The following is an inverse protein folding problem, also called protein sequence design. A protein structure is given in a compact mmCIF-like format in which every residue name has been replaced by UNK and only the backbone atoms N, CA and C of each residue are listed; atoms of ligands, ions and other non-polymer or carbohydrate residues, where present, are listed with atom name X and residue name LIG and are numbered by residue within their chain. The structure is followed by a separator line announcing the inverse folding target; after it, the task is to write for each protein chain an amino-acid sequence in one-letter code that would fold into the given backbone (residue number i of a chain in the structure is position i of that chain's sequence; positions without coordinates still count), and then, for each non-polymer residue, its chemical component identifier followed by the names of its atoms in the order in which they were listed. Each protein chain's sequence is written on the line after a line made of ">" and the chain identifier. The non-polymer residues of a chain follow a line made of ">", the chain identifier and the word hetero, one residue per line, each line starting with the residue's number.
data_IF_024459325862
#
_entry.id   IF_024459325862
#
_cell.length_a   1.000
_cell.length_b   1.000
_cell.length_c   1.000
_cell.angle_alpha   90.00
_cell.angle_beta   90.00
_cell.angle_gamma   90.00
#
_symmetry.space_group_name_H-M   'P 1'
#
loop_
_entity.id
_entity.type
_entity.pdbx_description
1 polymer ?
#
# COMPACT_ATOMS: atom_id res chain seq x y z
N UNK A 1 13.63 6.84 -18.98
CA UNK A 1 13.97 6.94 -17.42
C UNK A 1 14.45 5.47 -17.07
N UNK A 2 15.78 5.29 -17.20
CA UNK A 2 16.26 3.78 -17.36
C UNK A 2 16.68 3.19 -15.48
N UNK A 3 15.37 3.10 -14.84
CA UNK A 3 15.74 2.23 -14.19
C UNK A 3 15.57 0.64 -14.16
N UNK A 4 16.62 0.33 -14.78
CA UNK A 4 16.81 -1.29 -15.22
C UNK A 4 16.67 -2.21 -13.44
N UNK A 5 15.46 -2.57 -13.38
CA UNK A 5 15.36 -3.73 -12.12
C UNK A 5 16.11 -5.03 -12.50
N UNK A 6 17.07 -5.29 -11.81
CA UNK A 6 17.77 -7.03 -11.77
C UNK A 6 16.97 -7.88 -11.00
N UNK A 7 15.76 -8.43 -11.50
CA UNK A 7 15.14 -9.94 -10.18
C UNK A 7 16.61 -10.45 -10.21
N UNK A 8 16.60 -10.86 -9.19
CA UNK A 8 17.97 -12.04 -8.72
C UNK A 8 17.35 -13.47 -7.66
N UNK A 9 16.04 -13.39 -8.02
CA UNK A 9 15.24 -14.82 -7.15
C UNK A 9 13.64 -14.13 -6.67
N UNK A 10 13.16 -14.85 -6.56
CA UNK A 10 11.94 -15.27 -6.22
C UNK A 10 11.86 -15.90 -4.73
N UNK A 11 11.16 -15.27 -4.16
CA UNK A 11 10.63 -15.16 -2.61
C UNK A 11 9.50 -15.83 -2.52
N UNK A 12 8.91 -17.06 -1.61
CA UNK A 12 7.55 -16.83 -1.46
C UNK A 12 7.21 -17.08 0.30
N UNK A 13 6.19 -16.23 0.02
CA UNK A 13 6.04 -15.99 2.28
C UNK A 13 4.32 -16.55 1.92
N UNK A 14 4.17 -17.68 2.79
CA UNK A 14 2.87 -17.45 3.85
C UNK A 14 2.67 -16.66 4.45
N UNK A 15 1.05 -16.51 4.81
CA UNK A 15 0.31 -15.49 5.45
C UNK A 15 0.34 -16.33 6.98
N UNK A 16 1.51 -16.25 8.03
CA UNK A 16 1.53 -16.71 8.90
C UNK A 16 2.37 -15.58 9.94
N UNK A 17 1.28 -14.71 10.45
CA UNK A 17 1.76 -13.59 10.88
C UNK A 17 3.25 -12.95 11.11
N UNK A 18 3.87 -12.68 9.90
CA UNK A 18 4.87 -11.81 9.49
C UNK A 18 4.43 -10.62 9.34
N UNK A 19 5.61 -9.06 9.85
CA UNK A 19 5.29 -8.07 8.80
C UNK A 19 5.60 -7.98 7.45
N UNK A 20 5.43 -9.00 6.94
CA UNK A 20 5.80 -9.16 5.24
C UNK A 20 4.14 -10.20 5.10
N UNK A 21 3.13 -10.02 5.64
CA UNK A 21 2.15 -10.95 5.22
C UNK A 21 1.59 -10.19 3.81
N UNK A 22 1.55 -10.78 3.37
CA UNK A 22 1.21 -10.67 1.76
C UNK A 22 -0.02 -11.05 1.19
N UNK A 23 -1.02 -9.90 0.85
CA UNK A 23 -2.43 -10.51 0.51
C UNK A 23 -2.41 -11.23 -0.69
N UNK A 24 -2.99 -12.19 -1.16
CA UNK A 24 -2.99 -13.49 -1.98
C UNK A 24 -3.28 -13.23 -3.57
N UNK A 25 -3.52 -11.95 -3.54
CA UNK A 25 -4.17 -10.86 -4.60
C UNK A 25 -2.87 -10.26 -5.04
N UNK A 26 -1.90 -10.27 -4.72
CA UNK A 26 -0.59 -9.25 -4.77
C UNK A 26 0.53 -9.87 -4.62
N UNK A 27 1.78 -8.73 -5.43
CA UNK A 27 3.32 -8.94 -5.31
C UNK A 27 3.48 -7.53 -4.99
N UNK A 28 4.89 -8.12 -4.46
CA UNK A 28 5.60 -7.08 -3.88
C UNK A 28 7.54 -6.91 -4.27
N UNK A 29 8.08 -6.13 -4.48
CA UNK A 29 9.72 -6.12 -4.61
C UNK A 29 10.05 -6.05 -3.07
N UNK A 30 11.11 -7.01 -2.85
CA UNK A 30 12.36 -6.40 -2.19
C UNK A 30 13.52 -6.17 -2.69
N UNK A 31 13.98 -4.63 -2.84
CA UNK A 31 15.10 -4.41 -3.23
C UNK A 31 16.25 -4.16 -2.46
N UNK A 32 17.23 -5.08 -3.38
CA UNK A 32 18.48 -4.91 -2.41
C UNK A 32 19.81 -4.37 -2.97
N UNK A 33 19.67 -3.04 -2.97
CA UNK A 33 20.42 -2.06 -3.19
C UNK A 33 20.42 -1.18 -4.33
N UNK A 34 21.01 -0.72 -5.48
CA UNK A 34 20.55 0.56 -6.70
C UNK A 34 20.32 -0.43 -7.77
N UNK A 35 20.03 -1.48 -8.13
CA UNK A 35 19.67 -2.18 -9.56
C UNK A 35 19.21 -3.89 -9.36
N UNK A 36 19.38 -4.52 -7.91
CA UNK A 36 18.81 -5.95 -7.83
C UNK A 36 17.72 -6.06 -6.91
N UNK A 37 16.88 -6.96 -6.86
CA UNK A 37 16.04 -7.41 -5.65
C UNK A 37 15.61 -8.65 -5.77
N UNK A 38 14.65 -9.17 -5.09
CA UNK A 38 13.92 -10.29 -5.42
C UNK A 38 12.31 -9.94 -5.44
N UNK A 39 11.48 -10.84 -6.01
CA UNK A 39 10.03 -10.80 -6.08
C UNK A 39 9.72 -11.61 -4.93
N UNK A 40 8.50 -10.83 -4.42
CA UNK A 40 7.85 -11.70 -3.20
C UNK A 40 6.27 -11.98 -3.56
N UNK A 41 5.99 -13.61 -3.64
CA UNK A 41 4.96 -14.04 -4.22
C UNK A 41 3.99 -14.17 -2.84
N UNK A 42 2.95 -14.62 -2.67
CA UNK A 42 2.21 -15.63 -2.11
C UNK A 42 2.33 -16.51 -2.23
N UNK A 43 3.00 -17.57 -1.53
CA UNK A 43 2.92 -19.11 -0.74
C UNK A 43 1.91 -19.62 -1.85
N UNK A 44 0.57 -19.25 -0.74
CA UNK A 44 -0.86 -19.96 -0.94
C UNK A 44 -1.01 -19.99 -2.60
N UNK A 45 -0.52 -19.35 -3.56
CA UNK A 45 -1.10 -19.31 -4.52
C UNK A 45 0.08 -19.60 -5.33
N UNK A 46 1.43 -20.12 -4.89
CA UNK A 46 2.38 -20.84 -6.23
C UNK A 46 2.08 -22.14 -6.83
N UNK A 47 1.04 -22.93 -6.88
CA UNK A 47 0.54 -23.75 -7.94
C UNK A 47 -1.01 -23.72 -8.22
N UNK A 48 -1.73 -22.22 -7.75
CA UNK A 48 -3.12 -22.38 -8.54
C UNK A 48 -3.26 -20.90 -9.48
N UNK A 49 -1.83 -20.42 -9.77
CA UNK A 49 -1.79 -19.35 -10.76
C UNK A 49 -1.05 -20.12 -12.17
N UNK A 50 -1.02 -19.75 -13.06
CA UNK A 50 -0.36 -19.95 -14.34
C UNK A 50 0.87 -18.87 -14.83
N UNK A 51 1.47 -19.06 -15.17
CA UNK A 51 2.76 -17.75 -15.62
C UNK A 51 2.40 -16.78 -16.53
N UNK A 52 1.58 -16.79 -17.13
CA UNK A 52 0.24 -16.24 -17.81
C UNK A 52 -0.66 -15.67 -16.44
N UNK A 53 -1.39 -16.00 -15.83
CA UNK A 53 -1.62 -15.35 -14.74
C UNK A 53 -0.97 -14.33 -13.74
N UNK A 54 0.07 -14.80 -13.55
CA UNK A 54 1.15 -14.24 -12.91
C UNK A 54 1.35 -12.58 -13.26
N UNK A 55 1.37 -12.76 -14.89
CA UNK A 55 2.13 -11.80 -15.35
C UNK A 55 1.56 -10.27 -15.10
N UNK A 56 0.04 -10.02 -15.16
CA UNK A 56 -0.89 -8.27 -14.50
C UNK A 56 -0.17 -8.28 -13.32
N UNK A 57 -0.33 -9.62 -12.13
CA UNK A 57 0.29 -9.05 -10.85
C UNK A 57 1.33 -8.51 -10.79
N UNK A 58 2.76 -9.15 -11.48
CA UNK A 58 3.64 -8.79 -11.53
C UNK A 58 3.84 -7.40 -12.19
N UNK A 59 3.28 -6.76 -12.82
CA UNK A 59 3.07 -6.01 -14.05
C UNK A 59 2.90 -4.37 -13.20
N UNK A 60 1.51 -4.93 -12.30
CA UNK A 60 1.04 -3.82 -11.88
C UNK A 60 1.61 -3.09 -10.18
N UNK A 61 2.11 -4.39 -9.87
CA UNK A 61 3.33 -4.06 -8.87
C UNK A 61 4.59 -3.30 -9.02
N UNK A 62 5.11 -3.76 -10.24
CA UNK A 62 6.36 -3.42 -11.55
C UNK A 62 5.90 -1.69 -11.19
N UNK A 63 4.96 -1.21 -12.20
CA UNK A 63 4.21 -0.30 -12.05
C UNK A 63 4.00 0.41 -10.90
N UNK A 64 3.73 -0.21 -9.99
CA UNK A 64 3.38 0.65 -8.49
C UNK A 64 5.00 1.02 -8.32
N UNK A 65 5.95 0.13 -8.28
CA UNK A 65 7.67 0.37 -7.97
C UNK A 65 8.21 1.57 -8.62
N UNK A 66 7.76 1.58 -9.80
CA UNK A 66 8.97 2.39 -11.13
C UNK A 66 8.30 3.89 -11.25
N UNK A 67 6.74 3.90 -11.05
CA UNK A 67 5.98 5.33 -10.71
C UNK A 67 6.96 6.25 -10.08
N UNK A 68 7.57 7.15 -10.67
CA UNK A 68 8.17 8.31 -10.10
C UNK A 68 7.60 8.84 -9.06
N UNK A 69 5.70 8.93 -8.96
CA UNK A 69 5.31 9.93 -8.11
C UNK A 69 5.62 8.73 -6.60
N UNK A 70 5.51 8.05 -6.86
CA UNK A 70 5.72 6.59 -6.00
C UNK A 70 7.02 6.94 -5.01
N UNK A 71 8.09 7.60 -5.63
CA UNK A 71 9.30 7.85 -4.78
C UNK A 71 9.05 9.18 -4.15
N UNK A 72 7.96 9.76 -4.50
CA UNK A 72 7.78 11.33 -3.40
C UNK A 72 7.18 11.00 -2.86
N UNK A 73 6.29 9.72 -2.69
CA UNK A 73 5.03 9.93 -1.56
C UNK A 73 6.05 8.74 -1.07
N UNK A 74 6.54 7.72 -0.93
CA UNK A 74 7.20 7.07 0.14
C UNK A 74 8.51 7.77 1.00
N UNK A 75 8.93 9.38 0.09
CA UNK A 75 9.91 9.93 0.97
C UNK A 75 8.85 10.46 1.46
N UNK A 76 7.33 11.45 1.77
CA UNK A 76 6.36 12.08 2.21
C UNK A 76 6.51 11.02 3.36
N UNK A 77 5.93 10.17 3.29
CA UNK A 77 5.23 9.20 4.11
C UNK A 77 6.51 8.60 5.19
N UNK A 78 7.54 8.30 4.94
CA UNK A 78 8.62 8.65 5.67
C UNK A 78 9.14 9.48 6.65
N UNK A 79 8.95 10.96 6.13
CA UNK A 79 9.34 11.75 6.54
C UNK A 79 7.63 12.81 7.73
N UNK A 80 6.99 11.96 7.31
CA UNK A 80 5.59 12.35 8.39
C UNK A 80 5.90 11.37 9.73
N UNK A 81 6.11 10.09 9.33
CA UNK A 81 6.89 8.94 10.02
C UNK A 81 7.60 9.67 11.28
N UNK A 82 9.02 9.74 10.64
CA UNK A 82 10.24 10.24 11.51
C UNK A 82 9.05 11.58 11.97
N UNK A 83 8.49 12.62 11.65
CA UNK A 83 8.00 13.47 12.36
C UNK A 83 6.89 13.32 13.70
N UNK A 84 6.11 12.24 13.43
CA UNK A 84 5.53 11.53 14.11
C UNK A 84 6.12 11.19 15.34
N UNK A 85 7.51 10.02 15.60
CA UNK A 85 8.31 9.52 15.92
C UNK A 85 8.54 10.91 17.21
N UNK A 86 9.46 11.37 16.52
CA UNK A 86 10.29 12.50 16.97
C UNK A 86 9.27 13.65 17.73
N UNK A 87 8.19 13.70 16.88
CA UNK A 87 7.37 14.86 17.47
C UNK A 87 6.90 13.87 19.43
N UNK A 88 6.85 12.65 19.22
CA UNK A 88 6.10 11.66 20.21
C UNK A 88 6.84 12.18 21.69
N UNK A 89 8.46 11.51 21.01
CA UNK A 89 9.83 12.14 21.28
C UNK A 89 10.12 13.63 22.09
N UNK A 90 10.14 14.31 21.41
CA UNK A 90 9.89 16.10 22.13
C UNK A 90 8.64 16.70 23.39
N UNK A 91 7.19 15.61 22.67
CA UNK A 91 6.39 15.65 23.72
C UNK A 91 6.69 15.18 25.37
N UNK A 92 7.43 14.38 24.89
CA UNK A 92 8.10 13.33 26.13
C UNK A 92 8.68 14.08 27.24
N UNK A 93 9.45 14.99 26.14
CA UNK A 93 11.19 15.49 26.22
C UNK A 93 10.63 17.15 27.60
N UNK A 94 9.38 17.53 26.16
CA UNK A 94 9.28 18.96 27.10
C UNK A 94 8.57 18.29 28.25
N UNK A 95 7.47 17.59 28.62
CA UNK A 95 6.86 17.70 29.76
C UNK A 95 7.72 17.59 31.03
N UNK A 96 8.67 16.46 30.71
CA UNK A 96 9.49 15.86 31.83
C UNK A 96 10.49 17.14 31.95
N UNK A 97 10.93 17.65 31.14
CA UNK A 97 11.63 19.20 31.74
C UNK A 97 11.29 20.27 32.43
N UNK A 98 9.53 20.11 32.16
CA UNK A 98 9.19 21.61 32.80
C UNK A 98 8.20 20.87 33.75
N UNK A 99 7.95 19.75 33.99
CA UNK A 99 7.85 18.89 35.69
C UNK A 99 9.33 18.99 36.12
N UNK A 100 10.52 19.06 36.09
CA UNK A 100 11.54 18.18 36.61
C UNK A 100 12.24 19.22 37.14
N UNK A 101 12.60 19.77 35.86
CA UNK A 101 13.82 20.71 36.00
C UNK A 101 13.21 22.42 36.44
N UNK A 102 12.09 22.86 35.95
CA UNK A 102 11.56 24.24 36.21
C UNK A 102 10.44 24.00 37.49
N UNK A 103 9.91 23.01 37.88
CA UNK A 103 8.82 22.73 38.89
C UNK A 103 7.36 23.40 38.84
N UNK A 104 7.10 24.18 37.15
CA UNK A 104 6.37 24.66 36.93
C UNK A 104 5.50 23.81 36.54
N UNK A 105 4.83 23.44 37.93
CA UNK A 105 3.26 22.53 37.34
C UNK A 105 1.85 22.75 37.11
N UNK A 106 1.78 24.24 37.12
CA UNK A 106 0.70 25.09 36.77
C UNK A 106 0.90 25.17 35.29
N UNK A 107 2.01 24.94 34.37
CA UNK A 107 2.13 24.64 33.35
C UNK A 107 1.37 23.43 32.13
N UNK A 108 2.24 22.28 33.39
CA UNK A 108 1.77 21.00 32.89
C UNK A 108 -0.29 20.61 32.71
N UNK A 109 -0.95 21.30 32.75
CA UNK A 109 -2.36 21.13 32.37
C UNK A 109 -2.70 21.98 31.08
N UNK A 110 -1.83 22.46 30.66
CA UNK A 110 -1.89 23.70 29.49
C UNK A 110 -0.96 22.22 28.17
N UNK A 111 0.21 22.10 28.50
CA UNK A 111 1.10 21.53 27.51
C UNK A 111 0.42 19.80 27.11
N UNK A 112 0.39 19.56 28.26
CA UNK A 112 -0.37 17.84 28.30
C UNK A 112 -1.41 17.86 27.16
N UNK A 113 -2.37 18.47 27.46
CA UNK A 113 -3.51 18.20 26.11
C UNK A 113 -2.94 19.33 25.09
N UNK A 114 -2.27 20.05 24.80
CA UNK A 114 -1.86 19.95 23.07
C UNK A 114 -0.77 19.59 22.90
N UNK A 115 -0.24 18.75 23.29
CA UNK A 115 0.89 17.71 23.13
C UNK A 115 0.34 16.51 22.30
N UNK A 116 -0.95 16.07 23.34
CA UNK A 116 -2.11 15.23 23.00
C UNK A 116 -2.79 15.44 21.96
N UNK A 117 -3.11 16.66 21.30
CA UNK A 117 -3.79 17.27 20.66
C UNK A 117 -2.85 17.35 19.13
N UNK A 118 -1.62 17.63 19.31
CA UNK A 118 -0.77 17.37 18.15
C UNK A 118 -0.56 16.32 17.79
N UNK A 119 0.07 15.16 18.42
CA UNK A 119 0.20 13.53 18.37
C UNK A 119 -0.95 13.08 17.65
N UNK A 120 -2.40 13.43 18.14
CA UNK A 120 -3.47 12.84 17.65
C UNK A 120 -3.55 13.15 16.07
N UNK A 121 -3.55 14.64 16.07
CA UNK A 121 -3.16 15.11 14.65
C UNK A 121 -2.59 14.32 13.66
N UNK A 122 -1.88 14.29 14.05
CA UNK A 122 -0.17 13.83 12.95
C UNK A 122 -0.90 12.34 12.88
N UNK A 123 -0.86 11.80 14.16
CA UNK A 123 -1.43 9.91 13.91
C UNK A 123 -2.55 9.99 12.94
N UNK A 124 -3.73 11.14 12.94
CA UNK A 124 -4.97 10.77 11.72
C UNK A 124 -3.85 10.80 10.22
N UNK A 125 -3.59 12.21 10.17
CA UNK A 125 -2.79 12.50 8.63
C UNK A 125 -1.81 11.50 8.72
N UNK A 126 -1.14 10.86 8.92
CA UNK A 126 -0.02 9.59 8.96
C UNK A 126 -0.96 8.63 7.92
N UNK A 127 -1.98 7.94 8.70
CA UNK A 127 -3.42 7.46 8.89
C UNK A 127 -4.01 7.51 7.06
N UNK A 128 -4.59 8.54 7.30
CA UNK A 128 -4.85 9.33 6.03
C UNK A 128 -4.47 9.23 4.94
N UNK A 129 -3.38 9.72 4.71
CA UNK A 129 -2.38 9.57 3.98
C UNK A 129 -2.21 8.40 3.49
N UNK A 130 -1.76 7.25 4.35
CA UNK A 130 -1.38 5.99 3.86
C UNK A 130 -2.58 5.78 3.27
N UNK A 131 -3.30 5.30 3.92
CA UNK A 131 -4.94 4.97 3.50
C UNK A 131 -5.51 5.28 2.14
N UNK A 132 -5.19 7.01 1.92
CA UNK A 132 -6.10 7.31 0.43
C UNK A 132 -5.02 7.59 -0.83
N UNK A 133 -3.72 8.11 0.00
CA UNK A 133 -2.95 8.23 -1.17
C UNK A 133 -1.97 6.97 -2.07
N UNK A 134 -1.54 5.85 -0.77
CA UNK A 134 -0.94 4.98 -1.54
C UNK A 134 -2.06 4.24 -2.10
N UNK A 135 -3.44 4.02 -1.28
CA UNK A 135 -3.80 3.21 -2.43
C UNK A 135 -4.77 3.65 -3.77
N UNK A 136 -5.25 4.98 -3.84
CA UNK A 136 -4.86 5.23 -5.44
C UNK A 136 -3.54 5.22 -6.03
N UNK A 137 -2.66 5.16 -5.80
CA UNK A 137 -1.53 4.95 -6.79
C UNK A 137 -1.44 3.57 -7.12
N UNK A 138 -2.16 2.66 -6.10
CA UNK A 138 -1.80 1.39 -6.63
C UNK A 138 -2.88 1.34 -7.43
N UNK A 139 -4.28 1.39 -7.70
CA UNK A 139 -5.44 1.45 -8.25
C UNK A 139 -4.53 2.37 -10.15
N UNK A 140 -4.16 3.49 -9.45
CA UNK A 140 -3.31 3.74 -11.07
C UNK A 140 -2.21 2.89 -11.50
N UNK A 141 -1.74 2.15 -10.52
CA UNK A 141 -0.47 1.27 -10.86
C UNK A 141 -1.15 -0.17 -12.21
N UNK A 142 -2.15 -0.50 -11.20
CA UNK A 142 -3.40 -1.48 -12.15
C UNK A 142 -3.56 -1.07 -13.10
N UNK A 143 -3.83 -0.02 -12.94
CA UNK A 143 -4.52 0.57 -14.41
C UNK A 143 -3.39 0.58 -15.89
N UNK A 144 -1.91 1.26 -15.36
CA UNK A 144 -0.78 1.16 -16.64
C UNK A 144 -0.51 -0.82 -16.67
N UNK A 145 -0.43 -1.07 -16.03
CA UNK A 145 -0.41 -2.93 -16.20
C UNK A 145 -1.51 -3.17 -16.98
N UNK A 146 -2.80 -3.19 -16.65
CA UNK A 146 -3.81 -3.28 -17.32
C UNK A 146 -3.67 -2.57 -19.24
N UNK A 147 -3.12 -1.74 -19.21
CA UNK A 147 -2.54 -0.87 -20.84
C UNK A 147 -1.64 -2.36 -21.22
N UNK A 148 -0.58 -2.15 -20.41
CA UNK A 148 0.40 -2.95 -21.20
C UNK A 148 0.34 -4.91 -21.33
N UNK A 149 -0.40 -5.64 -20.71
CA UNK A 149 -0.65 -7.00 -20.48
C UNK A 149 -1.95 -7.32 -21.11
N UNK A 150 -2.69 -6.30 -20.99
CA UNK A 150 -3.91 -6.55 -21.35
C UNK A 150 -5.33 -6.20 -20.45
N UNK A 151 -6.56 -5.53 -20.76
CA UNK A 151 -7.52 -5.93 -19.18
C UNK A 151 -8.12 -6.47 -19.11
N UNK A 152 -8.51 -6.95 -20.68
CA UNK A 152 -9.81 -8.59 -19.99
C UNK A 152 -8.26 -9.39 -19.42
N UNK A 153 -7.19 -10.08 -19.95
CA UNK A 153 -6.71 -10.57 -19.29
C UNK A 153 -6.28 -10.93 -17.65
N UNK A 154 -5.93 -9.42 -17.34
CA UNK A 154 -6.12 -8.66 -15.94
C UNK A 154 -7.21 -9.01 -14.99
N UNK A 155 -8.44 -8.19 -15.54
CA UNK A 155 -9.54 -9.32 -15.20
C UNK A 155 -10.00 -10.45 -14.81
N UNK A 156 -9.46 -11.35 -15.60
CA UNK A 156 -9.73 -12.54 -15.78
C UNK A 156 -8.75 -13.34 -14.48
N UNK A 157 -7.94 -12.67 -14.40
CA UNK A 157 -6.85 -13.42 -13.71
C UNK A 157 -7.41 -12.98 -11.81
N UNK A 158 -8.16 -11.73 -11.96
CA UNK A 158 -8.57 -11.82 -10.52
C UNK A 158 -9.85 -11.85 -10.37
N UNK A 159 -10.66 -11.97 -11.12
CA UNK A 159 -11.80 -12.98 -11.39
C UNK A 159 -11.27 -14.38 -10.74
N UNK A 160 -10.41 -15.05 -11.05
CA UNK A 160 -9.98 -16.52 -11.39
C UNK A 160 -9.61 -16.43 -9.44
N UNK A 161 -8.39 -15.73 -9.25
CA UNK A 161 -8.13 -15.58 -7.98
C UNK A 161 -9.83 -15.27 -6.70
N UNK A 162 -10.69 -14.55 -7.12
CA UNK A 162 -12.03 -14.28 -6.53
C UNK A 162 -12.59 -15.68 -6.11
N UNK A 163 -13.03 -16.26 -7.66
CA UNK A 163 -13.53 -17.53 -7.61
C UNK A 163 -12.94 -18.67 -6.21
N UNK A 164 -11.51 -18.18 -6.11
CA UNK A 164 -10.72 -19.65 -4.99
C UNK A 164 -10.89 -18.81 -3.67
N UNK A 165 -12.27 -18.34 -3.51
CA UNK A 165 -12.88 -17.82 -1.87
C UNK A 165 -11.56 -18.05 -0.68
N UNK A 166 -10.36 -17.39 -1.22
CA UNK A 166 -9.45 -17.31 -0.05
C UNK A 166 -9.59 -16.83 1.18
N UNK A 167 -9.31 -16.87 2.20
CA UNK A 167 -9.91 -16.71 3.84
C UNK A 167 -9.01 -15.39 3.65
N UNK A 168 -8.46 -14.87 3.62
CA UNK A 168 -7.38 -13.30 3.56
C UNK A 168 -7.91 -12.47 2.52
N UNK A 169 -8.77 -12.81 1.64
CA UNK A 169 -9.31 -12.11 0.68
C UNK A 169 -10.83 -11.96 0.91
N UNK A 170 -11.70 -12.90 1.35
CA UNK A 170 -12.98 -12.58 2.22
C UNK A 170 -12.82 -11.97 3.21
N UNK A 171 -12.26 -12.02 4.66
CA UNK A 171 -11.60 -11.21 5.47
C UNK A 171 -11.25 -9.40 5.00
N UNK A 172 -10.45 -9.58 4.02
CA UNK A 172 -10.40 -8.53 3.22
C UNK A 172 -11.76 -7.56 2.79
N UNK A 173 -12.97 -8.62 2.12
CA UNK A 173 -13.75 -7.83 1.63
C UNK A 173 -14.67 -7.43 3.12
N UNK A 174 -15.17 -8.26 3.45
CA UNK A 174 -15.75 -7.81 5.12
C UNK A 174 -15.17 -6.91 5.74
N UNK A 175 -14.45 -6.38 5.32
CA UNK A 175 -13.51 -5.56 6.73
C UNK A 175 -13.76 -4.12 6.14
N UNK A 176 -14.68 -3.41 7.14
CA UNK A 176 -14.78 -2.15 6.74
C UNK A 176 -13.97 -1.23 7.14
N UNK A 177 -12.83 -0.74 5.88
CA UNK A 177 -11.64 0.47 5.97
C UNK A 177 -11.81 1.53 7.04
N UNK A 178 -11.40 0.97 8.12
CA UNK A 178 -11.32 2.59 8.94
C UNK A 178 -9.93 2.75 9.66
N UNK A 179 -9.93 3.89 9.82
CA UNK A 179 -8.59 4.62 10.36
C UNK A 179 -7.95 4.02 11.45
N UNK A 180 -8.67 2.89 12.31
CA UNK A 180 -8.16 1.82 13.41
C UNK A 180 -7.90 0.71 12.62
N UNK A 181 -8.39 0.48 11.90
CA UNK A 181 -7.88 -1.16 10.99
C UNK A 181 -6.50 -0.96 11.40
N UNK A 182 -6.24 -2.45 11.51
CA UNK A 182 -4.31 -2.59 11.53
C UNK A 182 -4.54 -3.31 10.64
N UNK A 183 -3.52 -2.63 9.23
CA UNK A 183 -2.96 -3.62 8.13
C UNK A 183 -1.91 -3.66 8.72
N UNK A 184 -1.78 -5.63 7.89
CA UNK A 184 -0.67 -5.71 7.55
C UNK A 184 0.07 -4.79 6.72
N UNK A 185 1.28 -4.13 6.71
CA UNK A 185 2.35 -4.52 5.36
C UNK A 185 1.81 -2.93 4.81
N UNK A 186 0.42 -3.25 3.97
CA UNK A 186 0.07 -1.52 3.32
C UNK A 186 -0.85 -1.46 2.83
N UNK A 187 -1.20 -0.05 2.81
CA UNK A 187 -2.61 0.67 2.13
C UNK A 187 -3.30 -0.42 1.38
N UNK A 188 -3.43 -1.29 1.20
CA UNK A 188 -3.59 -2.19 -0.39
C UNK A 188 -5.11 -1.76 -0.81
N UNK A 189 -5.50 -1.51 -2.14
CA UNK A 189 -6.79 -1.67 -2.32
C UNK A 189 -7.29 -2.93 -1.89
N UNK A 190 -8.34 -3.18 -2.04
CA UNK A 190 -9.44 -4.77 -2.30
C UNK A 190 -9.56 -5.21 -3.37
N UNK A 191 -9.44 -6.65 -3.82
CA UNK A 191 -9.83 -7.40 -4.96
C UNK A 191 -10.72 -6.29 -5.81
N UNK A 192 -11.97 -6.16 -4.77
CA UNK A 192 -13.97 -5.51 -5.45
C UNK A 192 -13.23 -4.24 -6.09
N UNK A 193 -12.01 -3.23 -6.00
CA UNK A 193 -11.54 -2.00 -5.67
C UNK A 193 -10.72 -2.10 -6.81
N UNK A 194 -10.17 -3.05 -6.94
CA UNK A 194 -9.00 -3.66 -8.30
C UNK A 194 -10.01 -3.68 -9.52
N UNK A 195 -11.21 -4.38 -9.03
CA UNK A 195 -12.17 -5.06 -10.40
C UNK A 195 -12.66 -3.81 -10.68
N UNK A 196 -13.35 -3.16 -10.01
CA UNK A 196 -13.97 -1.77 -9.91
C UNK A 196 -13.52 -0.68 -11.12
N UNK A 197 -12.32 -0.81 -10.80
CA UNK A 197 -11.29 0.27 -11.03
C UNK A 197 -10.60 0.13 -12.64
N UNK A 198 -10.22 -1.73 -13.27
CA UNK A 198 -10.59 -2.13 -13.96
C UNK A 198 -11.32 -2.19 -15.16
N UNK A 199 -12.88 -2.20 -14.75
CA UNK A 199 -13.87 -2.10 -15.35
C UNK A 199 -14.23 -1.18 -15.81
N UNK A 200 -13.91 0.21 -15.32
CA UNK A 200 -14.46 1.17 -16.03
C UNK A 200 -13.26 1.96 -17.04
N UNK A 201 -11.77 1.46 -16.68
CA UNK A 201 -10.90 1.59 -17.73
C UNK A 201 -11.39 0.40 -19.05
N UNK A 202 -11.97 -0.31 -18.92
CA UNK A 202 -12.54 -0.91 -19.73
C UNK A 202 -13.52 -0.32 -20.33
N UNK A 203 -14.74 0.11 -19.52
CA UNK A 203 -15.52 0.92 -20.50
C UNK A 203 -15.02 1.96 -21.12
N UNK A 204 -14.65 2.81 -20.23
CA UNK A 204 -13.38 3.95 -21.22
C UNK A 204 -13.08 3.54 -22.42
N UNK A 205 -12.22 2.71 -22.42
CA UNK A 205 -11.66 1.90 -24.13
C UNK A 205 -12.81 1.86 -25.05
N UNK A 206 -13.88 1.21 -24.27
CA UNK A 206 -14.80 0.73 -25.71
C UNK A 206 -15.90 2.20 -26.00
N UNK A 207 -15.65 2.79 -25.34
CA UNK A 207 -16.62 4.35 -25.87
C UNK A 207 -15.50 5.24 -26.93
N UNK A 208 -14.36 5.01 -26.75
CA UNK A 208 -12.97 5.65 -27.48
C UNK A 208 -12.77 4.94 -28.80
N UNK A 209 -13.52 3.13 -28.98
CA UNK A 209 -13.29 2.49 -30.26
C UNK A 209 -14.70 3.36 -30.75
N UNK A 210 -15.75 3.67 -29.94
CA UNK A 210 -16.96 4.08 -31.15
C UNK A 210 -16.80 5.51 -31.52
N UNK A 211 -15.73 6.22 -31.62
CA UNK A 211 -15.71 7.49 -31.97
C UNK A 211 -16.20 7.77 -33.19
N UNK A 212 -16.91 9.04 -33.83
CA UNK A 212 -17.50 9.38 -34.88
C UNK A 212 -17.14 8.92 -36.27
N UNK A 213 -17.85 8.02 -37.32
CA UNK A 213 -18.00 8.16 -38.46
C UNK A 213 -17.93 9.11 -39.31
#
# INVERSE_FOLDING_TARGET
>A
MNAKFAPTGIVWTGTLGRPLDLPSDQCTFIRRGSKRGRVVLPANMKTRLSTQEWTPLIASSLAFFFLPQTRRIWRFSRILRILYFTGVAWSLGIILIVGTIFGNIDLLPFLIPVGILVQVALFFLVRYWDMNVIGSLRLEADRLAAKIVGTEQFIHTLEKIDSMRIEDLEENKARKKTIWTRKGVYSWPNLNERLKNLALLRSVNTSQNQGPR
#
